data_IF_167933317487
#
_entry.id   IF_167933317487
#
_cell.length_a   1.000
_cell.length_b   1.000
_cell.length_c   1.000
_cell.angle_alpha   90.00
_cell.angle_beta   90.00
_cell.angle_gamma   90.00
#
_symmetry.space_group_name_H-M   'P 1'
#
loop_
_entity.id
_entity.type
_entity.pdbx_description
1 polymer ?
#
# COMPACT_ATOMS: atom_id res chain seq x y z
N UNK A 1 -86.15 33.64 -49.15
CA UNK A 1 -85.01 33.70 -48.52
C UNK A 1 -83.77 34.01 -49.21
N UNK A 2 -83.01 34.64 -48.60
CA UNK A 2 -81.87 35.89 -49.07
C UNK A 2 -80.84 35.45 -50.21
N UNK A 3 -80.53 36.28 -51.23
CA UNK A 3 -79.59 36.45 -52.56
C UNK A 3 -78.07 36.87 -51.81
N UNK A 4 -77.32 36.23 -52.96
CA UNK A 4 -76.65 37.75 -53.29
C UNK A 4 -75.06 37.48 -53.22
N UNK A 5 -74.23 37.01 -54.05
CA UNK A 5 -72.56 36.86 -54.53
C UNK A 5 -71.07 37.61 -53.65
N UNK A 6 -70.05 36.77 -54.31
CA UNK A 6 -68.85 36.93 -54.87
C UNK A 6 -68.52 38.48 -54.23
N UNK A 7 -67.22 38.41 -53.82
CA UNK A 7 -66.26 39.39 -53.98
C UNK A 7 -65.19 39.10 -52.90
N UNK A 8 -63.63 38.63 -53.43
CA UNK A 8 -62.52 38.94 -53.72
C UNK A 8 -62.00 39.99 -52.55
N UNK A 9 -60.34 39.75 -51.87
CA UNK A 9 -60.00 40.34 -51.12
C UNK A 9 -58.44 39.73 -50.59
N UNK A 10 -57.65 40.55 -51.39
CA UNK A 10 -55.93 40.25 -51.24
C UNK A 10 -55.39 39.46 -50.00
N UNK A 11 -54.13 38.64 -50.65
CA UNK A 11 -53.57 38.63 -49.41
C UNK A 11 -52.56 39.39 -48.44
N UNK A 12 -51.94 38.95 -47.72
CA UNK A 12 -50.57 39.20 -46.38
C UNK A 12 -50.24 38.00 -46.61
N UNK A 13 -48.75 37.80 -46.89
CA UNK A 13 -47.92 36.97 -46.80
C UNK A 13 -47.06 37.51 -45.57
N UNK A 14 -47.48 36.96 -44.12
CA UNK A 14 -46.62 37.44 -42.99
C UNK A 14 -45.70 35.53 -43.17
N UNK A 15 -44.45 35.58 -43.75
CA UNK A 15 -43.75 35.07 -43.67
C UNK A 15 -43.19 35.01 -42.25
N UNK A 16 -43.69 34.39 -41.87
CA UNK A 16 -42.83 34.05 -40.31
C UNK A 16 -41.75 33.82 -40.76
N UNK A 17 -40.43 34.23 -40.25
CA UNK A 17 -38.59 33.88 -40.14
C UNK A 17 -38.71 32.77 -39.66
N UNK A 18 -38.48 31.56 -40.37
CA UNK A 18 -38.36 30.09 -39.88
C UNK A 18 -36.98 30.16 -39.32
N UNK A 19 -36.84 30.54 -37.89
CA UNK A 19 -35.99 30.23 -37.15
C UNK A 19 -35.27 29.15 -37.85
N UNK A 20 -34.18 29.43 -38.11
CA UNK A 20 -32.85 28.54 -38.33
C UNK A 20 -32.49 27.46 -37.22
N UNK A 21 -33.22 26.79 -36.86
CA UNK A 21 -33.08 25.70 -35.67
C UNK A 21 -31.51 25.34 -36.40
N UNK A 22 -30.25 26.12 -35.90
CA UNK A 22 -29.26 25.25 -36.25
C UNK A 22 -29.55 23.83 -35.82
N UNK A 23 -29.82 22.55 -36.43
CA UNK A 23 -29.43 21.44 -36.16
C UNK A 23 -27.94 21.49 -35.73
N UNK A 24 -27.62 21.49 -34.48
CA UNK A 24 -26.56 20.97 -34.00
C UNK A 24 -26.22 19.64 -34.25
N UNK A 25 -25.14 19.48 -35.21
CA UNK A 25 -25.17 18.31 -35.81
C UNK A 25 -24.46 17.42 -33.97
N UNK A 26 -24.94 17.42 -33.75
CA UNK A 26 -24.57 16.12 -32.80
C UNK A 26 -23.63 14.89 -33.22
N UNK A 27 -22.23 14.70 -33.35
CA UNK A 27 -21.33 13.99 -33.76
C UNK A 27 -21.85 12.85 -33.40
N UNK A 28 -21.69 11.76 -34.00
CA UNK A 28 -22.03 10.43 -33.46
C UNK A 28 -21.37 10.30 -32.53
N UNK A 29 -22.33 9.41 -31.55
CA UNK A 29 -21.68 9.24 -30.00
C UNK A 29 -20.68 8.39 -30.49
N UNK A 30 -19.69 7.89 -29.43
CA UNK A 30 -18.66 7.39 -29.65
C UNK A 30 -18.72 6.18 -29.48
N UNK A 31 -18.78 5.15 -30.05
CA UNK A 31 -19.50 3.61 -30.23
C UNK A 31 -18.65 3.49 -29.07
N UNK A 32 -17.40 3.34 -28.76
CA UNK A 32 -15.92 3.05 -28.40
C UNK A 32 -15.85 3.49 -26.47
N UNK A 33 -16.04 2.73 -25.59
CA UNK A 33 -15.86 3.70 -24.32
C UNK A 33 -14.24 4.43 -24.23
N UNK A 34 -13.56 3.21 -24.69
CA UNK A 34 -12.36 4.30 -24.66
C UNK A 34 -11.97 5.85 -25.72
N UNK A 35 -13.04 5.91 -26.21
CA UNK A 35 -13.37 6.91 -26.99
C UNK A 35 -13.67 8.17 -26.45
N UNK A 36 -14.18 7.92 -25.03
CA UNK A 36 -14.77 9.26 -24.60
C UNK A 36 -13.83 10.30 -24.20
N UNK A 37 -13.87 11.35 -24.20
CA UNK A 37 -12.96 12.46 -23.30
C UNK A 37 -12.68 11.67 -21.92
N UNK A 38 -11.54 12.26 -20.97
CA UNK A 38 -10.86 12.03 -19.90
C UNK A 38 -11.72 11.72 -19.13
N UNK A 39 -12.46 13.37 -18.96
CA UNK A 39 -13.48 13.44 -17.70
C UNK A 39 -15.15 12.78 -17.53
N UNK A 40 -15.27 12.21 -18.78
CA UNK A 40 -16.43 11.07 -18.89
C UNK A 40 -15.76 9.77 -18.33
N UNK A 41 -14.80 9.70 -18.77
CA UNK A 41 -14.40 8.46 -18.30
C UNK A 41 -14.08 8.49 -16.74
N UNK A 42 -13.28 9.36 -15.97
CA UNK A 42 -13.07 9.14 -14.83
C UNK A 42 -14.87 9.40 -14.13
N UNK A 43 -15.69 10.10 -14.55
CA UNK A 43 -17.01 10.40 -13.45
C UNK A 43 -17.39 8.77 -13.62
N UNK A 44 -17.30 8.29 -15.17
CA UNK A 44 -17.96 6.34 -15.49
C UNK A 44 -17.14 5.68 -13.98
N UNK A 45 -15.83 5.90 -14.43
CA UNK A 45 -15.07 4.83 -13.03
C UNK A 45 -15.70 5.51 -11.45
N UNK A 46 -15.42 6.46 -11.20
CA UNK A 46 -16.17 6.94 -10.11
C UNK A 46 -17.67 6.20 -9.40
N UNK A 47 -18.38 5.84 -10.16
CA UNK A 47 -19.46 5.04 -10.14
C UNK A 47 -19.73 3.74 -10.19
N UNK A 48 -18.20 2.96 -10.57
CA UNK A 48 -18.57 1.64 -10.19
C UNK A 48 -17.87 1.10 -8.86
N UNK A 49 -18.90 0.45 -8.59
CA UNK A 49 -18.79 -0.05 -7.37
C UNK A 49 -17.82 -1.42 -6.89
N UNK A 50 -17.39 -1.59 -7.79
CA UNK A 50 -16.76 -2.74 -7.93
C UNK A 50 -15.08 -2.35 -8.84
N UNK A 51 -14.25 -1.63 -8.49
CA UNK A 51 -13.13 -1.43 -9.36
C UNK A 51 -12.56 -2.80 -9.87
N UNK A 52 -12.61 -4.14 -9.01
CA UNK A 52 -11.77 -4.88 -9.73
C UNK A 52 -11.85 -5.61 -11.31
N UNK A 53 -13.41 -5.54 -11.44
CA UNK A 53 -13.72 -5.66 -12.65
C UNK A 53 -13.19 -5.06 -13.85
N UNK A 54 -12.87 -3.18 -14.03
CA UNK A 54 -12.29 -2.87 -14.84
C UNK A 54 -11.42 -2.88 -14.57
N UNK A 55 -9.84 -3.43 -13.59
CA UNK A 55 -8.88 -3.22 -13.60
C UNK A 55 -8.66 -4.91 -14.22
N UNK A 56 -9.55 -5.74 -14.27
CA UNK A 56 -9.61 -6.84 -15.10
C UNK A 56 -9.75 -7.41 -16.03
N UNK A 57 -10.48 -6.44 -17.00
CA UNK A 57 -10.97 -6.24 -18.46
C UNK A 57 -10.28 -5.54 -19.11
N UNK A 58 -9.67 -4.51 -19.23
CA UNK A 58 -8.81 -3.80 -19.81
C UNK A 58 -7.88 -2.81 -19.31
N UNK A 59 -6.57 -2.97 -20.21
CA UNK A 59 -5.61 -2.32 -19.20
C UNK A 59 -6.03 -0.77 -19.35
N UNK A 60 -6.11 -0.09 -20.44
CA UNK A 60 -6.56 1.16 -20.31
C UNK A 60 -7.76 1.66 -19.63
N UNK A 61 -8.79 0.83 -19.20
CA UNK A 61 -9.22 1.49 -18.31
C UNK A 61 -9.45 0.61 -16.72
N UNK A 62 -8.09 0.14 -16.74
CA UNK A 62 -7.73 -0.09 -15.30
C UNK A 62 -6.19 1.30 -15.02
N UNK A 63 -5.78 1.72 -16.22
CA UNK A 63 -4.48 2.88 -15.76
C UNK A 63 -6.14 4.12 -15.82
N UNK A 64 -6.96 4.05 -16.50
CA UNK A 64 -7.63 5.33 -16.02
C UNK A 64 -8.31 5.41 -14.90
N UNK A 65 -8.69 4.31 -14.14
CA UNK A 65 -9.01 3.64 -12.74
C UNK A 65 -7.91 4.08 -11.98
N UNK A 66 -6.70 3.98 -12.04
CA UNK A 66 -5.44 4.26 -11.16
C UNK A 66 -5.22 5.40 -11.14
N UNK A 67 -5.22 6.17 -12.08
CA UNK A 67 -4.88 7.37 -12.36
C UNK A 67 -5.56 7.91 -11.36
N UNK A 68 -7.61 8.01 -11.49
CA UNK A 68 -8.52 8.85 -10.81
C UNK A 68 -8.17 8.72 -9.45
N UNK A 69 -8.44 6.91 -8.66
CA UNK A 69 -8.24 6.63 -7.60
C UNK A 69 -6.59 7.04 -6.62
N UNK A 70 -5.43 7.56 -7.45
CA UNK A 70 -4.69 8.03 -6.97
C UNK A 70 -4.44 9.63 -7.17
N UNK A 71 -5.43 10.35 -7.58
CA UNK A 71 -6.02 11.57 -7.41
C UNK A 71 -6.71 11.78 -6.49
N UNK A 72 -8.04 10.81 -6.28
CA UNK A 72 -8.41 11.31 -5.35
C UNK A 72 -7.51 10.48 -3.86
N UNK A 73 -6.61 10.10 -3.78
CA UNK A 73 -5.51 9.56 -3.00
C UNK A 73 -4.79 10.45 -2.12
N UNK A 74 -4.33 11.56 -3.06
CA UNK A 74 -3.47 12.86 -3.07
C UNK A 74 -4.21 13.96 -2.68
N UNK A 75 -5.51 14.56 -2.93
CA UNK A 75 -6.85 15.05 -2.44
C UNK A 75 -7.30 14.74 -1.52
N UNK A 76 -7.31 13.26 -0.18
CA UNK A 76 -7.43 12.84 0.58
C UNK A 76 -6.19 12.99 1.50
N UNK A 77 -5.26 13.06 0.71
CA UNK A 77 -3.74 13.41 1.74
C UNK A 77 -3.96 14.94 2.20
N UNK A 78 -3.94 15.65 1.05
CA UNK A 78 -3.79 17.21 1.14
C UNK A 78 -4.69 17.43 2.23
N UNK A 79 -5.86 17.06 2.28
CA UNK A 79 -6.99 17.23 3.19
C UNK A 79 -7.03 17.33 4.72
N UNK A 80 -6.01 16.50 4.80
CA UNK A 80 -5.32 15.94 6.44
C UNK A 80 -4.08 16.60 6.50
N UNK A 81 -3.87 17.66 6.10
CA UNK A 81 -2.24 18.25 6.55
C UNK A 81 -2.72 19.11 7.81
N UNK A 82 -1.46 19.07 8.29
CA UNK A 82 -1.32 19.70 9.87
C UNK A 82 -2.44 21.18 9.33
N UNK A 83 -3.44 21.67 10.26
CA UNK A 83 -3.87 22.76 10.69
C UNK A 83 -3.38 23.13 11.92
N UNK A 84 -3.96 24.37 12.13
CA UNK A 84 -3.59 25.20 13.51
C UNK A 84 -4.36 24.97 15.20
N UNK A 85 -6.13 24.26 14.54
CA UNK A 85 -6.67 23.82 15.31
C UNK A 85 -7.64 22.37 15.08
N UNK A 86 -7.09 21.47 15.40
CA UNK A 86 -7.80 19.93 15.44
C UNK A 86 -8.42 19.07 16.11
N UNK A 87 -9.29 18.56 16.00
CA UNK A 87 -9.23 17.38 17.00
C UNK A 87 -8.32 16.24 17.02
N UNK A 88 -9.09 15.53 18.19
CA UNK A 88 -7.94 14.17 18.50
C UNK A 88 -7.71 13.10 17.31
N UNK A 89 -8.87 13.09 16.50
CA UNK A 89 -8.79 12.34 15.23
C UNK A 89 -7.87 12.59 13.91
N UNK A 90 -7.60 14.29 13.98
CA UNK A 90 -6.84 14.27 12.86
C UNK A 90 -4.96 13.94 12.88
N UNK A 91 -4.52 14.01 13.94
CA UNK A 91 -3.40 13.29 14.10
C UNK A 91 -3.60 12.22 13.78
N UNK A 92 -4.34 10.90 14.32
CA UNK A 92 -4.61 9.76 13.99
C UNK A 92 -4.84 9.22 12.38
N UNK A 93 -5.46 10.03 11.71
CA UNK A 93 -5.36 10.15 10.53
C UNK A 93 -4.17 10.37 9.35
N UNK A 94 -3.57 11.41 10.15
CA UNK A 94 -2.12 11.60 9.32
C UNK A 94 -1.17 10.77 9.71
N UNK A 95 -1.23 9.92 10.98
CA UNK A 95 0.04 8.61 11.33
C UNK A 95 -0.40 7.45 10.50
N UNK A 96 -2.26 7.29 10.08
CA UNK A 96 -2.03 6.28 9.22
C UNK A 96 -1.30 6.63 8.25
N UNK A 97 -1.90 7.24 7.40
CA UNK A 97 -1.66 7.71 5.91
C UNK A 97 -0.28 7.99 5.75
N UNK A 98 0.42 8.53 7.09
CA UNK A 98 1.97 8.30 6.74
C UNK A 98 2.55 7.11 6.93
N UNK A 99 2.05 6.27 7.89
CA UNK A 99 2.72 5.09 8.08
C UNK A 99 2.18 4.09 6.99
N UNK A 100 1.20 4.31 5.73
CA UNK A 100 0.25 3.89 4.85
C UNK A 100 1.50 3.75 3.83
N UNK A 101 1.71 5.58 3.10
CA UNK A 101 2.85 5.39 2.57
C UNK A 101 4.71 4.94 2.78
N UNK A 102 4.85 5.08 4.18
CA UNK A 102 6.06 4.36 4.45
C UNK A 102 6.02 2.69 3.92
N UNK A 103 4.94 2.62 4.00
CA UNK A 103 4.79 1.14 4.02
C UNK A 103 4.35 0.54 2.55
N UNK A 104 4.21 1.60 1.10
CA UNK A 104 3.55 1.61 -0.07
C UNK A 104 4.62 1.94 -0.88
N UNK A 105 5.05 3.30 -0.81
CA UNK A 105 5.82 3.88 -1.66
C UNK A 105 7.08 3.65 -2.69
N UNK A 106 7.46 2.54 -1.90
CA UNK A 106 8.70 1.74 -3.36
C UNK A 106 7.93 0.68 -4.05
N UNK A 107 6.54 0.23 -3.69
CA UNK A 107 5.76 -0.52 -5.04
C UNK A 107 5.21 0.39 -6.19
N UNK A 108 4.79 1.48 -5.11
CA UNK A 108 3.84 2.38 -6.21
C UNK A 108 4.74 2.86 -7.05
N UNK A 109 5.83 3.44 -6.87
CA UNK A 109 7.19 3.35 -7.97
C UNK A 109 7.22 2.83 -9.04
N UNK A 110 7.68 1.66 -8.79
CA UNK A 110 8.20 0.68 -9.52
C UNK A 110 6.90 0.00 -10.11
N UNK A 111 5.72 0.38 -10.37
CA UNK A 111 4.70 0.35 -11.31
C UNK A 111 3.41 -0.45 -10.81
N UNK A 112 3.34 -0.38 -8.74
CA UNK A 112 2.82 -1.60 -8.52
C UNK A 112 1.58 -0.36 -8.05
N UNK A 113 1.14 0.51 -8.59
CA UNK A 113 0.13 1.63 -8.61
C UNK A 113 -1.55 0.98 -8.70
N UNK A 114 -1.70 -0.33 -9.89
CA UNK A 114 -3.11 -0.67 -9.93
C UNK A 114 -3.37 -1.68 -8.53
N UNK A 115 -2.04 -2.21 -7.82
CA UNK A 115 -2.52 -2.91 -7.18
C UNK A 115 -2.53 -2.04 -5.61
N UNK A 116 -2.11 -1.19 -5.62
CA UNK A 116 -2.81 -0.14 -4.16
C UNK A 116 -3.81 0.60 -4.46
N UNK A 117 -4.29 1.05 -5.59
CA UNK A 117 -5.56 1.28 -5.82
C UNK A 117 -6.96 1.09 -6.12
N UNK A 118 -6.79 -0.75 -6.23
CA UNK A 118 -7.55 -1.77 -5.74
C UNK A 118 -8.90 -1.82 -4.82
N UNK A 119 -8.18 -1.38 -3.39
CA UNK A 119 -8.84 -1.50 -2.01
C UNK A 119 -8.77 0.36 -1.66
N UNK A 120 -8.58 0.78 -2.55
CA UNK A 120 -7.73 2.70 -1.35
C UNK A 120 -8.96 3.15 -1.14
N UNK A 121 -10.02 3.09 -2.14
CA UNK A 121 -11.33 4.25 -1.87
C UNK A 121 -12.11 3.36 -0.81
N UNK A 122 -11.97 2.23 -0.46
CA UNK A 122 -12.86 1.32 0.43
C UNK A 122 -11.91 1.85 1.95
N UNK A 123 -10.54 1.84 1.74
CA UNK A 123 -9.72 2.36 3.07
C UNK A 123 -10.31 3.96 3.55
N UNK A 124 -10.19 4.67 2.23
CA UNK A 124 -10.22 6.03 2.98
C UNK A 124 -11.65 5.97 3.45
N UNK A 125 -12.64 5.81 2.69
CA UNK A 125 -14.21 5.70 3.37
C UNK A 125 -14.48 5.18 4.93
N UNK A 126 -13.35 3.90 5.13
CA UNK A 126 -13.31 3.39 6.31
C UNK A 126 -12.91 4.32 7.41
N UNK A 127 -11.70 4.74 6.83
CA UNK A 127 -11.16 5.54 7.63
C UNK A 127 -11.92 7.43 7.99
N UNK A 128 -12.78 7.13 7.25
CA UNK A 128 -13.47 8.37 7.37
C UNK A 128 -14.83 8.73 8.08
N UNK A 129 -15.01 7.27 7.89
CA UNK A 129 -16.01 6.50 9.08
C UNK A 129 -15.75 6.65 10.79
N UNK A 130 -14.52 6.14 10.50
CA UNK A 130 -13.78 5.60 12.38
C UNK A 130 -13.79 6.62 12.93
N UNK A 131 -13.94 6.66 14.20
CA UNK A 131 -13.71 7.15 15.53
C UNK A 131 -12.63 7.37 16.13
N UNK A 132 -12.22 5.74 16.11
CA UNK A 132 -11.29 5.93 17.01
C UNK A 132 -9.87 5.27 16.64
N UNK A 133 -8.61 5.43 16.64
CA UNK A 133 -7.23 4.49 16.47
C UNK A 133 -7.21 3.08 16.31
N UNK A 134 -7.51 2.11 17.15
CA UNK A 134 -7.73 0.75 17.12
C UNK A 134 -8.64 0.28 15.67
N UNK A 135 -9.80 0.73 15.29
CA UNK A 135 -10.38 0.42 13.97
C UNK A 135 -9.63 1.06 13.06
N UNK A 136 -8.91 2.05 12.46
CA UNK A 136 -8.55 3.03 11.85
C UNK A 136 -7.07 1.73 11.49
N UNK A 137 -7.11 1.59 12.84
CA UNK A 137 -5.23 0.40 12.68
C UNK A 137 -5.52 -0.97 12.09
N UNK A 138 -7.14 -1.46 12.01
CA UNK A 138 -7.49 -2.71 11.81
C UNK A 138 -7.55 -2.47 10.37
N UNK A 139 -8.05 -1.40 9.53
CA UNK A 139 -8.23 -1.28 8.46
C UNK A 139 -6.76 -0.83 7.49
N UNK A 140 -6.28 -0.08 8.25
CA UNK A 140 -5.01 -0.20 7.41
C UNK A 140 -4.06 -1.34 7.67
N UNK A 141 -4.09 -1.69 8.63
CA UNK A 141 -3.47 -3.43 8.84
C UNK A 141 -4.21 -4.57 7.37
N UNK A 142 -5.46 -4.25 7.29
CA UNK A 142 -6.14 -5.38 6.49
C UNK A 142 -5.71 -4.65 5.33
N UNK A 143 -5.78 -3.31 5.15
CA UNK A 143 -5.50 -2.98 3.39
C UNK A 143 -3.91 -3.37 3.02
N UNK A 144 -3.54 -3.08 3.99
CA UNK A 144 -1.75 -3.69 3.84
C UNK A 144 -1.56 -4.94 3.42
N UNK A 145 -2.19 -6.18 4.71
CA UNK A 145 -2.20 -7.08 3.86
C UNK A 145 -2.93 -7.88 2.53
N UNK A 146 -3.95 -7.11 2.26
CA UNK A 146 -4.27 -7.55 0.96
C UNK A 146 -4.06 -7.26 -0.11
N UNK A 147 -3.11 -5.92 -0.25
CA UNK A 147 -2.29 -5.33 -1.44
C UNK A 147 -0.96 -5.96 -0.77
N UNK A 148 -0.26 -6.46 -0.18
CA UNK A 148 0.72 -7.35 -0.27
C UNK A 148 0.63 -8.76 -0.53
N UNK A 149 -0.51 -9.07 -0.33
CA UNK A 149 -0.70 -10.65 -0.63
C UNK A 149 -1.12 -10.35 -2.10
N UNK A 150 -1.96 -9.57 -2.53
CA UNK A 150 -2.00 -8.97 -4.17
C UNK A 150 -0.76 -9.20 -5.21
N UNK A 151 0.22 -8.67 -4.35
CA UNK A 151 1.60 -8.54 -4.67
C UNK A 151 2.35 -10.25 -5.18
N UNK A 152 1.95 -10.91 -4.84
CA UNK A 152 2.47 -12.59 -4.63
C UNK A 152 1.78 -13.47 -5.77
N UNK A 153 0.45 -12.71 -5.96
CA UNK A 153 -0.83 -13.51 -7.25
C UNK A 153 -0.42 -12.67 -7.75
N UNK A 154 -0.24 -12.43 -9.40
CA UNK A 154 -0.64 -11.68 -10.34
C UNK A 154 -2.29 -11.66 -10.81
N UNK A 155 -2.96 -10.07 -10.60
CA UNK A 155 -4.24 -9.64 -10.67
C UNK A 155 -4.58 -10.30 -11.65
N UNK A 156 -4.40 -10.78 -12.89
CA UNK A 156 -4.22 -11.50 -13.88
C UNK A 156 -4.28 -12.99 -13.62
N UNK A 157 -3.57 -14.07 -12.58
CA UNK A 157 -4.05 -14.78 -12.05
C UNK A 157 -5.27 -15.72 -12.36
N UNK A 158 -6.25 -14.36 -11.80
CA UNK A 158 -7.96 -15.25 -11.41
C UNK A 158 -8.42 -15.22 -13.07
N UNK A 159 -7.49 -15.90 -14.07
CA UNK A 159 -7.76 -15.85 -15.41
C UNK A 159 -7.32 -17.42 -15.47
N UNK A 160 -7.70 -19.12 -15.44
CA UNK A 160 -7.38 -19.79 -15.24
C UNK A 160 -6.55 -19.93 -16.92
N UNK A 161 -5.53 -20.62 -16.61
CA UNK A 161 -4.75 -21.47 -17.68
C UNK A 161 -3.80 -20.12 -18.43
N UNK A 162 -3.46 -18.52 -18.14
CA UNK A 162 -2.48 -17.94 -18.22
C UNK A 162 -1.61 -17.03 -17.58
N UNK A 163 -1.29 -17.96 -16.57
CA UNK A 163 -0.07 -17.39 -15.48
C UNK A 163 1.81 -17.89 -16.51
N UNK A 164 1.83 -17.94 -17.12
CA UNK A 164 3.83 -18.41 -16.82
C UNK A 164 4.57 -18.42 -15.81
N UNK A 165 4.90 -19.09 -15.24
CA UNK A 165 5.59 -18.65 -14.14
C UNK A 165 6.14 -17.22 -14.13
N UNK A 166 5.64 -16.42 -13.34
CA UNK A 166 5.61 -14.83 -13.01
C UNK A 166 7.73 -15.08 -13.29
N UNK A 167 8.23 -14.60 -14.32
CA UNK A 167 9.71 -15.03 -14.23
C UNK A 167 10.12 -14.39 -12.94
N UNK A 168 11.01 -15.47 -12.48
CA UNK A 168 11.62 -15.38 -10.90
C UNK A 168 12.38 -14.31 -10.35
N UNK A 169 13.18 -13.49 -11.46
CA UNK A 169 12.97 -12.15 -11.52
C UNK A 169 12.23 -11.38 -10.63
N UNK A 170 10.81 -11.37 -11.08
CA UNK A 170 9.68 -10.46 -10.70
C UNK A 170 9.58 -10.44 -9.18
N UNK A 171 9.69 -12.51 -9.04
CA UNK A 171 9.29 -12.71 -7.63
C UNK A 171 10.12 -11.95 -6.34
N UNK A 172 11.77 -12.29 -6.99
CA UNK A 172 12.90 -11.34 -6.27
C UNK A 172 12.50 -10.00 -5.98
N UNK A 173 12.39 -9.38 -6.67
CA UNK A 173 12.49 -8.23 -7.11
C UNK A 173 10.67 -7.63 -6.27
N UNK A 174 10.43 -8.34 -6.40
CA UNK A 174 9.35 -8.18 -5.02
C UNK A 174 9.60 -7.86 -3.55
N UNK A 175 10.40 -8.81 -3.01
CA UNK A 175 11.26 -9.38 -2.10
C UNK A 175 12.29 -8.12 -1.78
N UNK A 176 13.20 -7.80 -2.49
CA UNK A 176 13.92 -6.65 -2.67
C UNK A 176 12.63 -5.48 -2.02
N UNK A 177 11.67 -4.78 -2.45
CA UNK A 177 10.94 -3.91 -2.28
C UNK A 177 10.57 -3.64 -0.87
N UNK A 178 10.04 -5.04 -0.08
CA UNK A 178 9.38 -5.52 0.65
C UNK A 178 10.77 -5.53 1.57
N UNK A 179 11.62 -5.83 1.38
CA UNK A 179 13.19 -6.04 2.73
C UNK A 179 13.28 -4.30 2.64
N UNK A 180 13.35 -3.69 1.73
CA UNK A 180 13.47 -2.09 1.59
C UNK A 180 12.50 -1.31 2.30
N UNK A 181 11.30 -1.47 1.94
CA UNK A 181 9.96 -1.06 3.21
C UNK A 181 9.99 -1.42 4.33
N UNK A 182 10.35 -3.10 5.16
CA UNK A 182 10.66 -3.09 6.20
C UNK A 182 11.82 -2.17 6.98
N UNK A 183 13.00 -2.02 6.12
CA UNK A 183 14.04 -1.38 6.82
C UNK A 183 13.61 0.19 6.62
N UNK A 184 13.05 0.44 5.82
CA UNK A 184 12.37 1.79 6.03
C UNK A 184 11.33 2.02 7.23
N UNK A 185 10.73 1.36 7.36
CA UNK A 185 9.73 1.13 8.44
C UNK A 185 10.53 1.23 9.52
N UNK A 186 11.51 0.57 9.48
CA UNK A 186 11.95 0.10 11.05
C UNK A 186 12.54 2.10 11.39
N UNK A 187 13.45 2.15 10.32
CA UNK A 187 14.31 3.75 10.65
C UNK A 187 13.16 4.78 10.91
N UNK A 188 11.81 4.58 10.99
CA UNK A 188 10.71 5.45 11.16
C UNK A 188 10.38 5.93 12.18
N UNK A 189 10.78 4.73 13.23
CA UNK A 189 10.74 4.56 14.81
C UNK A 189 11.43 5.73 15.44
N UNK A 190 11.03 6.48 16.90
CA UNK A 190 11.83 7.56 17.19
C UNK A 190 13.14 6.89 17.61
N UNK A 191 13.15 6.18 18.28
CA UNK A 191 14.41 5.43 18.92
C UNK A 191 15.08 4.06 18.15
N UNK A 192 15.07 4.50 16.67
CA UNK A 192 16.07 3.29 15.73
C UNK A 192 17.79 3.48 15.91
N UNK A 193 18.49 2.44 15.80
CA UNK A 193 19.75 2.29 15.49
C UNK A 193 20.00 1.80 14.60
N UNK A 194 21.54 1.91 13.88
CA UNK A 194 22.19 0.83 13.48
C UNK A 194 23.37 0.51 14.48
N UNK A 195 23.30 -0.75 14.66
CA UNK A 195 23.95 -1.27 15.64
C UNK A 195 25.33 -1.77 14.92
N UNK A 196 25.50 -2.27 13.66
CA UNK A 196 26.30 -2.59 12.95
C UNK A 196 26.11 -3.00 11.24
N UNK A 197 27.10 -2.95 10.85
CA UNK A 197 26.55 -3.18 9.25
C UNK A 197 28.19 -3.46 8.13
N UNK A 198 27.95 -4.53 8.33
CA UNK A 198 29.21 -5.18 7.87
C UNK A 198 29.17 -6.37 6.66
N UNK A 199 30.09 -6.70 5.82
CA UNK A 199 30.32 -7.79 4.66
C UNK A 199 30.92 -8.84 5.53
N UNK A 200 30.30 -9.85 5.71
CA UNK A 200 30.95 -11.44 6.57
C UNK A 200 30.82 -12.00 5.12
N UNK A 201 31.81 -12.94 4.44
CA UNK A 201 32.07 -13.58 2.97
C UNK A 201 31.21 -12.93 1.99
N UNK A 202 30.08 -13.64 1.63
CA UNK A 202 29.42 -12.97 0.79
C UNK A 202 28.33 -12.40 1.12
N UNK A 203 27.77 -12.72 2.71
CA UNK A 203 26.55 -11.78 3.14
C UNK A 203 26.92 -10.50 3.68
N UNK A 204 26.09 -9.30 3.13
CA UNK A 204 25.59 -8.19 4.13
C UNK A 204 24.93 -8.91 5.52
N UNK A 205 25.48 -8.31 6.32
CA UNK A 205 24.81 -8.31 7.73
C UNK A 205 24.90 -7.21 8.21
N UNK A 206 23.31 -6.90 8.47
CA UNK A 206 23.02 -5.63 9.00
C UNK A 206 22.09 -6.11 10.35
N UNK A 207 22.63 -5.23 11.54
CA UNK A 207 21.88 -5.25 13.05
C UNK A 207 21.64 -4.49 13.29
N UNK A 208 20.08 -3.84 13.63
CA UNK A 208 19.34 -2.81 14.47
C UNK A 208 18.58 -2.86 15.42
N UNK A 209 18.37 -1.75 16.28
CA UNK A 209 17.96 -2.07 17.89
C UNK A 209 16.38 -1.15 17.23
N UNK A 210 15.50 -1.00 17.77
CA UNK A 210 14.57 -0.24 18.40
C UNK A 210 14.12 -0.45 19.64
N UNK A 211 14.21 0.84 20.41
CA UNK A 211 13.99 0.86 21.53
C UNK A 211 12.27 1.12 22.36
N UNK A 212 11.89 0.52 23.30
CA UNK A 212 10.99 0.38 23.98
C UNK A 212 9.51 -0.12 22.75
N UNK A 213 10.13 -1.04 22.04
CA UNK A 213 9.11 -2.17 21.54
C UNK A 213 9.59 -3.45 21.64
N UNK A 214 8.48 -4.18 21.32
CA UNK A 214 8.55 -5.79 21.57
C UNK A 214 8.04 -6.53 20.39
N UNK A 215 9.00 -7.99 20.43
CA UNK A 215 7.95 -9.23 19.86
C UNK A 215 8.56 -10.32 20.31
N UNK A 216 7.73 -11.41 20.83
CA UNK A 216 7.92 -12.65 21.30
C UNK A 216 6.73 -13.24 20.95
N UNK A 217 6.99 -14.66 20.84
CA UNK A 217 5.88 -15.78 20.85
C UNK A 217 5.96 -16.85 22.01
N UNK A 218 4.28 -16.47 22.88
CA UNK A 218 4.14 -16.32 23.63
C UNK A 218 3.65 -18.39 23.96
N UNK A 219 3.64 -19.36 22.93
CA UNK A 219 3.69 -20.70 22.75
C UNK A 219 5.16 -21.10 23.17
N UNK A 220 5.07 -22.11 23.94
CA UNK A 220 6.13 -22.66 24.67
C UNK A 220 6.28 -24.41 23.85
N UNK A 221 6.05 -24.54 22.28
CA UNK A 221 6.13 -25.61 21.81
C UNK A 221 7.71 -25.91 21.78
N UNK A 222 8.23 -26.68 22.68
CA UNK A 222 9.77 -27.11 22.75
C UNK A 222 10.27 -27.22 20.97
N UNK A 223 11.09 -26.04 20.99
CA UNK A 223 11.52 -25.87 19.70
C UNK A 223 12.03 -24.11 19.31
N UNK A 224 12.82 -24.32 18.59
CA UNK A 224 13.58 -22.80 17.81
C UNK A 224 11.99 -22.36 17.24
N UNK A 225 11.23 -21.09 17.45
CA UNK A 225 10.13 -20.85 16.30
C UNK A 225 10.47 -20.07 15.33
N UNK A 226 10.61 -21.50 14.27
CA UNK A 226 10.89 -20.95 13.27
C UNK A 226 9.01 -20.72 12.40
N UNK A 227 9.09 -19.56 12.08
CA UNK A 227 7.62 -18.90 11.58
C UNK A 227 7.77 -19.87 9.78
N UNK A 228 7.40 -20.92 9.35
CA UNK A 228 7.17 -21.37 8.36
C UNK A 228 5.82 -21.31 7.77
N UNK A 229 5.84 -21.15 6.65
CA UNK A 229 4.68 -20.75 5.87
C UNK A 229 4.62 -19.42 4.82
N UNK A 230 3.53 -19.87 3.57
CA UNK A 230 3.72 -18.61 2.84
C UNK A 230 2.92 -17.53 3.24
N UNK A 231 3.58 -16.11 3.20
CA UNK A 231 3.17 -14.75 3.43
C UNK A 231 3.75 -14.14 4.48
N UNK A 232 4.42 -14.89 5.48
CA UNK A 232 4.69 -14.55 7.02
C UNK A 232 5.71 -13.55 7.07
N UNK A 233 6.12 -13.10 6.07
CA UNK A 233 6.97 -11.95 5.44
C UNK A 233 5.96 -10.18 5.45
N UNK A 234 4.85 -10.36 5.31
CA UNK A 234 3.62 -10.15 4.91
C UNK A 234 3.24 -9.54 6.60
N UNK A 235 2.54 -10.62 7.15
CA UNK A 235 2.41 -10.14 8.42
C UNK A 235 3.33 -9.34 9.30
N UNK A 236 4.65 -10.15 9.64
CA UNK A 236 5.85 -9.00 9.89
C UNK A 236 5.45 -7.65 10.05
N UNK A 237 5.63 -7.36 8.37
CA UNK A 237 4.93 -5.94 7.60
C UNK A 237 4.13 -5.02 8.40
N UNK A 238 2.99 -6.17 9.07
CA UNK A 238 1.87 -5.48 9.78
C UNK A 238 2.30 -5.51 11.17
N UNK A 239 2.76 -6.30 11.50
CA UNK A 239 2.86 -6.12 12.95
C UNK A 239 3.75 -4.70 13.14
N UNK A 240 4.89 -4.26 12.10
CA UNK A 240 5.92 -3.66 12.93
C UNK A 240 4.87 -2.06 12.26
N UNK A 241 4.53 -2.20 11.54
CA UNK A 241 3.19 -0.78 11.05
C UNK A 241 2.35 -0.35 12.01
N UNK A 242 1.47 -1.36 13.01
CA UNK A 242 0.71 -1.18 13.57
C UNK A 242 1.87 -0.52 14.92
N UNK A 243 2.90 -1.26 15.26
CA UNK A 243 3.46 -0.65 16.43
C UNK A 243 4.57 0.71 16.16
N UNK A 244 4.36 1.16 14.50
CA UNK A 244 4.93 2.58 14.22
C UNK A 244 4.31 3.64 14.66
N UNK A 245 2.80 2.98 13.97
CA UNK A 245 1.38 4.09 14.34
C UNK A 245 1.66 4.73 15.41
N UNK A 246 1.42 3.76 16.72
CA UNK A 246 1.36 3.37 18.15
C UNK A 246 2.79 4.98 18.52
N UNK A 247 3.86 4.24 17.89
CA UNK A 247 4.97 4.70 18.12
C UNK A 247 5.05 6.47 17.50
N UNK A 248 4.93 6.98 16.58
CA UNK A 248 4.09 7.99 16.47
C UNK A 248 3.20 8.70 16.82
N UNK A 249 2.23 8.10 17.64
CA UNK A 249 1.03 9.02 18.57
C UNK A 249 1.91 8.67 19.84
N UNK A 250 2.92 8.34 20.02
CA UNK A 250 3.47 8.20 21.50
C UNK A 250 2.30 7.29 22.39
N UNK A 251 1.94 6.83 21.99
CA UNK A 251 0.95 5.60 23.07
C UNK A 251 1.43 4.29 23.25
N UNK A 252 1.64 3.73 24.67
CA UNK A 252 1.32 2.67 24.95
C UNK A 252 0.51 1.65 24.21
N UNK A 253 1.62 0.21 23.66
CA UNK A 253 0.38 -0.50 23.48
C UNK A 253 1.04 -2.04 23.57
N UNK A 254 -0.09 -2.95 23.62
CA UNK A 254 0.08 -4.66 23.51
C UNK A 254 -1.12 -4.91 22.81
N UNK A 255 -0.99 -5.98 22.38
CA UNK A 255 -1.91 -7.06 21.59
C UNK A 255 -0.96 -8.45 21.79
N UNK A 256 -1.96 -9.35 21.50
CA UNK A 256 -2.18 -10.83 20.96
C UNK A 256 -2.69 -11.14 20.03
N UNK A 257 -1.33 -11.49 18.64
CA UNK A 257 -1.93 -12.08 17.49
C UNK A 257 -1.42 -13.52 16.79
N UNK A 258 -2.58 -14.55 17.05
CA UNK A 258 -2.63 -15.72 16.50
C UNK A 258 -1.85 -15.74 14.92
N UNK A 259 -0.98 -16.37 14.66
CA UNK A 259 -1.04 -16.32 13.20
C UNK A 259 -0.23 -17.67 12.80
N UNK A 260 -1.12 -18.41 11.78
CA UNK A 260 -0.76 -20.04 11.52
C UNK A 260 -0.72 -20.98 12.92
N UNK A 261 -1.37 -20.76 14.18
CA UNK A 261 -1.24 -21.47 14.87
C UNK A 261 -0.55 -20.99 16.29
N UNK A 262 0.39 -20.06 16.16
CA UNK A 262 1.12 -19.08 17.25
C UNK A 262 1.09 -18.15 17.65
N UNK A 263 1.00 -17.90 18.64
CA UNK A 263 0.57 -16.66 19.63
C UNK A 263 1.69 -15.68 19.65
N UNK A 264 1.75 -14.53 19.29
CA UNK A 264 2.61 -13.38 18.97
C UNK A 264 2.13 -12.37 19.82
N UNK A 265 2.96 -12.46 20.43
CA UNK A 265 3.23 -11.18 21.93
C UNK A 265 3.88 -9.67 21.45
N UNK A 266 3.35 -8.37 20.66
CA UNK A 266 4.10 -7.22 20.65
C UNK A 266 3.33 -6.37 21.41
N UNK A 267 4.07 -4.81 21.07
CA UNK A 267 4.03 -3.33 21.18
C UNK A 267 4.49 -2.79 21.48
N UNK A 268 4.61 -1.74 22.30
CA UNK A 268 5.08 -0.69 23.11
C UNK A 268 5.08 -0.43 24.24
N UNK A 269 6.49 -0.16 25.14
CA UNK A 269 6.32 0.99 26.03
C UNK A 269 7.07 1.89 26.45
N UNK A 270 6.88 2.92 25.87
CA UNK A 270 7.24 4.33 25.97
C UNK A 270 7.88 4.94 27.30
N UNK A 271 7.83 4.12 28.59
CA UNK A 271 7.97 4.27 29.99
C UNK A 271 8.34 3.95 30.20
N UNK A 272 8.98 2.49 29.86
CA UNK A 272 9.99 1.33 30.49
C UNK A 272 10.97 1.40 29.28
N UNK A 273 11.29 2.31 28.64
CA UNK A 273 12.15 2.18 27.29
C UNK A 273 13.46 1.46 27.67
N UNK A 274 14.05 1.70 29.04
CA UNK A 274 15.36 1.04 29.34
C UNK A 274 15.69 -0.28 29.31
N UNK A 275 14.14 -1.39 29.71
CA UNK A 275 13.92 -2.60 29.55
C UNK A 275 13.57 -3.23 28.54
N UNK A 276 13.03 -2.63 27.15
CA UNK A 276 12.55 -2.96 26.18
C UNK A 276 13.15 -2.54 24.97
N UNK A 277 13.39 -3.49 24.51
CA UNK A 277 14.77 -3.50 23.24
C UNK A 277 14.22 -4.41 22.03
N UNK A 278 13.61 -3.94 20.59
CA UNK A 278 13.99 -5.24 19.60
C UNK A 278 15.25 -5.35 18.66
N UNK A 279 15.86 -6.34 18.97
CA UNK A 279 16.99 -6.47 17.89
C UNK A 279 16.72 -7.22 16.68
N UNK A 280 17.25 -6.55 15.80
CA UNK A 280 16.63 -7.02 14.06
C UNK A 280 17.83 -7.39 13.59
N UNK A 281 18.50 -8.58 12.64
CA UNK A 281 19.78 -9.43 12.38
C UNK A 281 19.39 -9.38 10.80
N UNK A 282 19.81 -8.61 10.09
CA UNK A 282 19.80 -9.20 8.51
C UNK A 282 20.47 -9.77 8.35
N UNK A 283 20.74 -10.87 7.39
CA UNK A 283 21.58 -11.54 6.47
C UNK A 283 21.41 -11.82 5.23
N UNK A 284 21.76 -10.92 4.30
CA UNK A 284 21.45 -10.43 2.94
C UNK A 284 22.61 -11.41 2.18
N UNK A 285 22.05 -12.24 0.98
CA UNK A 285 23.03 -12.39 0.38
C UNK A 285 22.81 -11.63 -1.32
N UNK A 286 23.21 -11.11 -1.75
CA UNK A 286 22.35 -10.29 -2.85
C UNK A 286 23.91 -9.99 -4.33
N UNK A 287 23.42 -9.32 -5.14
CA UNK A 287 24.50 -8.82 -6.11
C UNK A 287 24.99 -7.33 -4.93
N UNK A 288 26.37 -6.56 -6.06
CA UNK A 288 26.53 -5.41 -4.77
C UNK A 288 25.44 -4.26 -5.14
N UNK A 289 24.62 -4.28 -6.19
CA UNK A 289 23.51 -3.15 -6.36
C UNK A 289 22.38 -3.01 -5.79
N UNK A 290 21.80 -4.39 -5.53
CA UNK A 290 21.17 -4.59 -4.72
C UNK A 290 21.14 -4.75 -2.71
N UNK A 291 22.28 -4.89 -2.77
CA UNK A 291 22.96 -4.45 -1.33
C UNK A 291 23.10 -2.81 -1.12
N UNK A 292 23.81 -1.58 -2.17
CA UNK A 292 24.14 -0.70 -2.21
C UNK A 292 22.21 0.02 -2.18
N UNK A 293 21.35 -0.79 -2.66
CA UNK A 293 20.14 0.00 -2.10
C UNK A 293 19.68 -0.43 -0.85
N UNK A 294 19.81 -1.18 -0.39
CA UNK A 294 19.34 -1.77 1.04
C UNK A 294 20.07 -0.95 1.98
N UNK A 295 21.18 -0.86 1.52
CA UNK A 295 22.28 0.53 2.49
C UNK A 295 21.31 2.08 2.49
N UNK A 296 21.42 2.18 1.35
CA UNK A 296 20.52 3.31 1.10
C UNK A 296 19.29 3.52 1.63
N UNK A 297 18.58 2.74 1.50
CA UNK A 297 17.15 2.56 2.18
C UNK A 297 16.91 2.84 3.71
N UNK A 298 18.27 1.92 4.21
CA UNK A 298 18.18 1.95 5.66
C UNK A 298 18.90 3.42 6.47
N UNK A 299 19.51 3.85 5.53
CA UNK A 299 20.56 5.32 5.74
C UNK A 299 18.97 6.29 5.15
N UNK A 300 18.40 6.33 4.77
CA UNK A 300 16.95 6.81 4.30
C UNK A 300 18.02 8.43 3.04
N UNK A 301 18.48 7.89 2.41
CA UNK A 301 19.42 8.33 1.17
C UNK A 301 18.94 7.85 0.03
N UNK A 302 17.68 6.89 -0.04
CA UNK A 302 17.22 6.50 -1.24
C UNK A 302 17.02 7.94 -1.87
N UNK A 303 17.07 8.34 -3.27
CA UNK A 303 16.23 9.04 -4.08
C UNK A 303 15.61 7.74 -4.86
N UNK A 304 14.46 8.48 -5.21
CA UNK A 304 13.18 7.46 -5.06
C UNK A 304 12.53 8.08 -6.48
N UNK A 305 13.29 9.12 -7.15
CA UNK A 305 12.72 9.87 -8.55
C UNK A 305 13.16 8.52 -9.34
N UNK A 306 13.98 7.59 -9.33
CA UNK A 306 14.59 6.89 -10.23
C UNK A 306 14.40 5.07 -9.68
N UNK A 307 13.67 4.40 -10.62
CA UNK A 307 12.93 3.20 -10.44
C UNK A 307 13.75 2.53 -9.94
N UNK A 308 13.43 1.68 -8.82
CA UNK A 308 14.12 0.48 -8.09
C UNK A 308 14.44 -0.75 -8.95
N UNK A 309 15.85 -0.94 -9.77
CA UNK A 309 15.74 -1.98 -10.87
C UNK A 309 16.76 -2.99 -10.48
N UNK A 310 16.20 -4.45 -9.99
CA UNK A 310 16.61 -5.55 -9.74
C UNK A 310 17.52 -6.20 -11.12
N UNK A 311 18.71 -6.22 -11.29
CA UNK A 311 19.37 -7.29 -12.68
C UNK A 311 18.63 -8.57 -12.80
N UNK A 312 18.71 -9.32 -14.02
CA UNK A 312 18.13 -10.00 -14.19
C UNK A 312 18.76 -11.19 -13.66
N UNK A 313 18.41 -12.37 -13.03
CA UNK A 313 19.20 -14.01 -12.53
C UNK A 313 19.65 -13.53 -11.21
N UNK A 314 19.95 -12.57 -10.38
CA UNK A 314 20.06 -11.92 -9.37
C UNK A 314 19.99 -13.29 -8.07
N UNK A 315 20.42 -13.69 -7.62
CA UNK A 315 20.39 -14.33 -6.66
C UNK A 315 20.23 -13.68 -5.21
N UNK A 316 19.05 -14.00 -4.69
CA UNK A 316 18.51 -12.62 -3.69
C UNK A 316 17.81 -13.47 -2.46
N UNK A 317 18.33 -13.14 -1.21
CA UNK A 317 17.96 -14.05 -0.23
C UNK A 317 17.89 -12.94 1.27
N UNK A 318 17.15 -13.25 1.79
CA UNK A 318 17.41 -12.39 3.03
C UNK A 318 16.70 -13.28 4.50
N UNK A 319 17.68 -13.44 5.37
CA UNK A 319 17.49 -14.20 6.40
C UNK A 319 17.10 -12.93 7.56
N UNK A 320 15.99 -12.98 8.08
CA UNK A 320 15.85 -12.08 9.33
C UNK A 320 15.89 -12.54 10.30
N UNK A 321 16.73 -12.56 11.76
CA UNK A 321 16.61 -13.03 13.14
C UNK A 321 15.95 -11.66 13.95
N UNK A 322 14.76 -11.90 14.47
CA UNK A 322 14.35 -11.06 15.50
C UNK A 322 14.59 -11.66 17.11
N UNK A 323 14.92 -10.88 17.89
CA UNK A 323 15.35 -10.93 19.45
C UNK A 323 14.70 -10.03 20.37
N UNK A 324 13.56 -10.56 21.34
CA UNK A 324 13.27 -8.99 22.04
C UNK A 324 13.82 -9.16 23.47
N UNK A 325 14.85 -8.49 24.00
CA UNK A 325 15.94 -8.59 25.66
C UNK A 325 14.28 -7.40 26.38
N UNK A 326 14.15 -8.17 27.13
CA UNK A 326 13.55 -7.64 28.64
C UNK A 326 14.55 -7.73 29.41
N UNK A 327 15.47 -6.40 30.34
CA UNK A 327 16.67 -6.33 30.82
C UNK A 327 16.62 -7.41 31.93
N UNK A 328 15.33 -7.86 32.72
CA UNK A 328 15.26 -8.50 33.63
C UNK A 328 15.02 -10.36 33.47
N UNK A 329 14.60 -10.93 32.42
CA UNK A 329 14.75 -12.23 32.07
C UNK A 329 15.77 -12.75 31.21
N UNK A 330 16.33 -13.72 31.04
CA UNK A 330 17.13 -14.61 30.51
C UNK A 330 16.44 -15.40 29.65
N UNK A 331 15.06 -15.42 29.53
CA UNK A 331 14.32 -15.81 28.56
C UNK A 331 13.84 -14.84 27.20
N UNK A 332 14.93 -14.68 26.42
CA UNK A 332 15.22 -14.87 25.14
C UNK A 332 14.37 -15.53 23.83
N UNK A 333 13.32 -14.82 23.83
CA UNK A 333 12.32 -15.00 22.32
C UNK A 333 13.08 -14.97 21.45
N UNK A 334 13.79 -15.45 20.76
CA UNK A 334 14.00 -15.65 19.29
C UNK A 334 13.64 -16.18 17.95
N UNK A 335 12.84 -15.38 16.94
CA UNK A 335 12.02 -15.56 16.05
C UNK A 335 13.23 -15.33 14.39
N UNK A 336 13.00 -16.48 14.06
CA UNK A 336 13.69 -16.53 13.20
C UNK A 336 13.26 -17.03 11.17
N UNK A 337 13.10 -15.71 10.69
CA UNK A 337 12.31 -15.92 9.31
C UNK A 337 13.05 -15.69 7.90
N UNK A 338 12.60 -16.28 6.87
CA UNK A 338 13.19 -16.21 5.62
C UNK A 338 11.86 -15.71 5.07
N UNK A 339 12.65 -13.94 4.86
CA UNK A 339 12.21 -13.04 3.75
C UNK A 339 12.00 -13.12 2.24
N UNK A 340 13.27 -13.60 1.97
CA UNK A 340 13.77 -14.01 0.18
C UNK A 340 14.40 -14.94 0.30
N UNK A 341 13.99 -16.05 -0.43
CA UNK A 341 14.81 -17.25 -0.50
C UNK A 341 15.42 -17.57 -2.11
N UNK A 342 16.79 -17.96 -2.42
CA UNK A 342 17.47 -18.24 -3.25
C UNK A 342 16.63 -20.02 -3.66
N UNK A 343 15.75 -19.99 -5.10
CA UNK A 343 15.13 -20.94 -5.34
C UNK A 343 16.37 -22.28 -6.06
#
# INVERSE_FOLDING_TARGET
>A
MSASNRKRGHGSNSLEPNAKRSRVQLEEAPRQLMSLPRELLERIVSKVALPHNLIRTSESLRDVYTDYIMNCHRCFVHSHRQQPQEGFREPVVRAVLKVLSEATDYFIRCGYGPHFGYNLAALHARISASTNMSTMNVHLNRFLCMFLLSLERPLVSLREGSAPAAAGNQVQHRRLLLTMTLLNLLRQFRFFRILSSDMKLLHWQLKVEVDGIFLGVLDQLRGKPSLLGLNQHIHIVGLITEMLLHDQLGINFVCNKTIHGRTLQYGLNLNCRRNLRLILMFTVLAPKNCILLLQKAIAGELDLTDPIHMPPNSAFSVRLEMSSKLRRSDSRSIIVMQLAKLD
#
